data_IF_802444486864
#
_entry.id   IF_802444486864
#
_cell.length_a   1.000
_cell.length_b   1.000
_cell.length_c   1.000
_cell.angle_alpha   90.00
_cell.angle_beta   90.00
_cell.angle_gamma   90.00
#
_symmetry.space_group_name_H-M   'P 1'
#
loop_
_entity.id
_entity.type
_entity.pdbx_description
1 polymer ?
#
# COMPACT_ATOMS: atom_id res chain seq x y z
N UNK A 1 37.14 -22.68 19.40
CA UNK A 1 37.75 -22.10 17.90
C UNK A 1 38.40 -20.91 18.43
N UNK A 2 39.54 -20.49 18.10
CA UNK A 2 40.28 -19.47 18.50
C UNK A 2 39.56 -18.06 17.38
N UNK A 3 39.43 -17.28 18.01
CA UNK A 3 38.81 -16.07 17.25
C UNK A 3 39.67 -14.72 17.41
N UNK A 4 40.57 -14.44 16.46
CA UNK A 4 41.77 -13.40 15.99
C UNK A 4 40.81 -12.50 15.54
N UNK A 5 40.66 -10.91 16.29
CA UNK A 5 40.96 -9.86 16.07
C UNK A 5 41.30 -8.95 16.16
N UNK A 6 41.82 -7.81 14.70
CA UNK A 6 42.92 -7.10 14.71
C UNK A 6 42.07 -6.14 13.71
N UNK A 7 42.00 -5.08 14.81
CA UNK A 7 41.23 -3.88 14.29
C UNK A 7 42.57 -2.73 14.18
N UNK A 8 43.59 -3.17 13.89
CA UNK A 8 44.40 -2.80 13.27
C UNK A 8 45.33 -1.75 14.65
N UNK A 9 44.92 -1.70 15.70
CA UNK A 9 45.48 -0.93 16.62
C UNK A 9 45.91 -1.87 18.02
N UNK A 10 45.16 -3.42 18.08
CA UNK A 10 45.25 -4.15 18.99
C UNK A 10 44.87 -5.58 18.63
N UNK A 11 46.16 -6.45 18.67
CA UNK A 11 45.68 -7.95 18.17
C UNK A 11 44.97 -8.54 19.31
N UNK A 12 43.98 -9.22 20.01
CA UNK A 12 43.61 -10.08 20.93
C UNK A 12 43.07 -11.46 20.02
N UNK A 13 43.05 -12.23 20.63
CA UNK A 13 42.31 -13.66 20.50
C UNK A 13 42.25 -14.23 21.38
N UNK A 14 40.74 -14.49 21.38
CA UNK A 14 39.45 -15.51 22.29
C UNK A 14 39.27 -16.36 22.21
N UNK A 15 39.50 -17.73 22.35
CA UNK A 15 39.61 -19.21 22.60
C UNK A 15 38.02 -19.32 22.96
N UNK A 16 36.45 -18.82 21.84
CA UNK A 16 35.53 -19.40 22.52
C UNK A 16 34.55 -20.48 21.69
N UNK A 17 33.78 -21.44 22.26
CA UNK A 17 32.75 -22.08 21.12
C UNK A 17 32.07 -21.36 20.21
N UNK A 18 31.81 -21.93 19.21
CA UNK A 18 31.18 -21.31 18.37
C UNK A 18 30.13 -22.14 18.40
N UNK A 19 28.93 -20.81 18.76
CA UNK A 19 27.67 -21.30 19.44
C UNK A 19 26.78 -21.44 17.82
N UNK A 20 26.99 -20.74 16.46
CA UNK A 20 26.77 -21.55 15.35
C UNK A 20 26.09 -19.78 14.74
N UNK A 21 26.18 -19.52 13.37
CA UNK A 21 25.13 -18.21 12.56
C UNK A 21 23.90 -18.07 13.38
N UNK A 22 23.01 -18.43 12.96
CA UNK A 22 21.64 -18.79 13.90
C UNK A 22 21.16 -18.20 15.30
N UNK A 23 22.01 -19.30 16.23
CA UNK A 23 22.02 -19.12 17.56
C UNK A 23 22.48 -17.78 17.91
N UNK A 24 23.61 -17.49 17.24
CA UNK A 24 24.50 -16.17 17.60
C UNK A 24 23.31 -14.75 17.04
N UNK A 25 22.70 -14.59 15.82
CA UNK A 25 22.04 -13.93 15.36
C UNK A 25 20.49 -13.60 15.95
N UNK A 26 19.95 -15.02 16.61
CA UNK A 26 18.69 -15.07 17.80
C UNK A 26 19.28 -14.72 18.95
N UNK A 27 20.40 -15.21 19.54
CA UNK A 27 20.70 -14.36 20.56
C UNK A 27 20.91 -12.67 21.02
N UNK A 28 21.72 -12.48 19.85
CA UNK A 28 21.93 -10.70 19.57
C UNK A 28 20.38 -10.36 19.33
N UNK A 29 19.43 -10.94 18.65
CA UNK A 29 18.40 -9.94 18.46
C UNK A 29 17.67 -9.95 19.88
N UNK A 30 17.70 -11.11 20.86
CA UNK A 30 17.12 -10.98 22.47
C UNK A 30 17.62 -10.03 22.99
N UNK A 31 18.92 -10.11 23.38
CA UNK A 31 19.84 -9.62 23.91
C UNK A 31 20.17 -8.18 23.70
N UNK A 32 19.84 -7.68 22.46
CA UNK A 32 20.21 -5.91 22.18
C UNK A 32 19.07 -5.15 22.75
N UNK A 33 19.60 -3.84 23.17
CA UNK A 33 18.43 -3.25 23.53
C UNK A 33 18.72 -1.55 22.39
N UNK A 34 18.97 -2.48 21.27
CA UNK A 34 19.43 -1.48 20.10
C UNK A 34 18.03 -1.27 18.96
N UNK A 35 16.94 -1.49 19.11
CA UNK A 35 16.12 -1.08 18.11
C UNK A 35 17.29 -1.21 16.67
N UNK A 36 17.67 -0.80 16.17
CA UNK A 36 18.18 -0.51 14.90
C UNK A 36 19.06 -1.84 14.57
N UNK A 37 19.91 -2.39 15.58
CA UNK A 37 20.13 -3.70 15.71
C UNK A 37 19.26 -4.87 15.34
N UNK A 38 17.98 -4.94 16.28
CA UNK A 38 17.15 -5.63 16.19
C UNK A 38 16.37 -5.82 14.55
N UNK A 39 16.20 -4.35 14.12
CA UNK A 39 16.08 -4.40 12.87
C UNK A 39 16.72 -5.12 11.87
N UNK A 40 18.02 -5.09 11.60
CA UNK A 40 18.61 -5.49 11.06
C UNK A 40 18.76 -6.66 10.62
N UNK A 41 19.10 -7.45 12.02
CA UNK A 41 18.43 -9.01 12.18
C UNK A 41 17.64 -9.52 12.11
N UNK A 42 16.74 -8.75 11.82
CA UNK A 42 14.96 -8.98 11.47
C UNK A 42 14.66 -9.19 10.23
N UNK A 43 15.80 -8.95 9.21
CA UNK A 43 15.49 -9.18 8.04
C UNK A 43 16.48 -10.97 7.54
N UNK A 44 17.17 -10.94 8.53
CA UNK A 44 17.13 -12.80 8.04
C UNK A 44 15.88 -13.70 8.82
N UNK A 45 14.70 -12.94 9.80
CA UNK A 45 13.72 -13.71 9.89
C UNK A 45 12.86 -13.97 9.47
N UNK A 46 11.60 -14.83 9.22
CA UNK A 46 10.80 -14.92 8.49
C UNK A 46 9.20 -15.11 10.24
N UNK A 47 8.03 -14.52 9.50
CA UNK A 47 7.44 -14.97 10.43
C UNK A 47 6.79 -16.09 10.65
N UNK A 48 6.75 -17.18 11.43
CA UNK A 48 6.08 -17.98 11.66
C UNK A 48 4.92 -18.09 12.73
N UNK A 49 3.91 -19.10 12.46
CA UNK A 49 2.80 -19.04 13.44
C UNK A 49 3.20 -19.37 14.57
N UNK A 50 3.23 -18.81 16.03
CA UNK A 50 3.65 -18.89 17.57
C UNK A 50 2.97 -20.50 17.74
N UNK A 51 4.28 -20.97 18.11
CA UNK A 51 3.80 -22.54 18.82
C UNK A 51 2.83 -22.66 19.76
N UNK A 52 2.57 -21.71 20.62
CA UNK A 52 1.51 -22.11 21.61
C UNK A 52 0.21 -22.20 21.46
N UNK A 53 0.23 -20.97 20.68
CA UNK A 53 -1.53 -20.16 20.00
C UNK A 53 -1.73 -20.95 18.66
N UNK A 54 -0.75 -21.41 18.12
CA UNK A 54 -1.13 -21.96 16.53
C UNK A 54 -0.77 -20.45 15.93
N UNK A 55 -0.61 -19.45 16.08
CA UNK A 55 -1.14 -18.38 15.88
C UNK A 55 -2.85 -17.96 15.48
N UNK A 56 -3.17 -18.34 16.43
CA UNK A 56 -4.76 -17.92 17.05
C UNK A 56 -4.96 -16.56 17.99
N UNK A 57 -3.47 -16.32 18.49
CA UNK A 57 -3.27 -15.11 19.58
C UNK A 57 -3.91 -15.04 20.83
N UNK A 58 -4.65 -16.08 21.30
CA UNK A 58 -5.31 -16.49 22.32
C UNK A 58 -5.01 -17.66 23.23
N UNK A 59 -5.35 -17.12 24.84
CA UNK A 59 -5.06 -18.29 25.10
C UNK A 59 -6.17 -19.88 25.21
N UNK A 60 -5.68 -20.67 25.93
CA UNK A 60 -6.51 -22.24 25.78
C UNK A 60 -8.10 -22.37 25.62
N UNK A 61 -7.93 -21.69 27.14
CA UNK A 61 -9.07 -21.22 27.79
C UNK A 61 -10.00 -20.27 26.52
N UNK A 62 -9.65 -19.32 26.10
CA UNK A 62 -10.40 -18.34 25.45
C UNK A 62 -10.93 -19.15 24.43
N UNK A 63 -10.29 -20.09 23.50
CA UNK A 63 -10.16 -21.33 22.09
C UNK A 63 -11.09 -22.43 22.76
N UNK A 64 -11.36 -22.43 24.31
CA UNK A 64 -12.75 -23.36 24.18
C UNK A 64 -13.99 -23.30 24.14
N UNK A 65 -14.05 -21.94 24.63
CA UNK A 65 -15.58 -21.25 24.26
C UNK A 65 -15.44 -21.26 22.10
N UNK A 66 -16.86 -22.09 22.27
CA UNK A 66 -17.30 -22.07 20.70
C UNK A 66 -19.20 -22.08 20.49
N UNK A 67 -19.12 -21.58 19.41
CA UNK A 67 -20.37 -21.16 18.92
C UNK A 67 -20.63 -22.04 17.80
N UNK A 68 -21.80 -23.00 17.43
CA UNK A 68 -21.70 -24.11 16.18
C UNK A 68 -20.35 -24.82 15.88
N UNK A 69 -19.72 -25.09 17.27
CA UNK A 69 -18.36 -26.28 17.44
C UNK A 69 -17.26 -25.39 16.93
N UNK A 70 -17.34 -23.99 16.95
CA UNK A 70 -16.23 -23.23 16.20
C UNK A 70 -15.98 -22.32 17.05
N UNK A 71 -14.62 -22.24 17.04
CA UNK A 71 -14.16 -21.18 18.48
C UNK A 71 -13.67 -19.77 17.38
N UNK A 72 -13.63 -18.73 18.81
CA UNK A 72 -13.38 -17.10 17.63
C UNK A 72 -12.50 -17.11 16.27
N UNK A 73 -11.76 -17.52 16.88
CA UNK A 73 -9.83 -17.37 15.84
C UNK A 73 -10.13 -18.06 14.35
N UNK A 74 -11.15 -19.00 14.78
CA UNK A 74 -11.40 -19.90 13.57
C UNK A 74 -12.44 -19.50 12.74
N UNK A 75 -13.53 -18.84 13.41
CA UNK A 75 -14.37 -17.67 12.36
C UNK A 75 -13.36 -16.28 11.94
N UNK A 76 -12.68 -15.60 12.98
CA UNK A 76 -11.94 -14.95 11.87
C UNK A 76 -11.04 -15.33 11.12
N UNK A 77 -10.36 -16.10 11.35
CA UNK A 77 -9.80 -17.02 9.68
C UNK A 77 -10.19 -16.94 8.41
N UNK A 78 -11.64 -17.11 8.66
CA UNK A 78 -12.80 -17.30 7.24
C UNK A 78 -12.66 -15.76 6.14
N UNK A 79 -12.72 -15.97 5.17
CA UNK A 79 -13.54 -14.83 4.16
C UNK A 79 -14.49 -14.05 4.56
N UNK A 80 -14.53 -12.87 4.60
CA UNK A 80 -15.66 -11.91 4.81
C UNK A 80 -17.53 -12.56 4.66
N UNK A 81 -17.35 -13.28 3.11
CA UNK A 81 -18.40 -14.04 2.47
C UNK A 81 -18.66 -15.07 3.40
N UNK A 82 -17.26 -15.73 3.46
CA UNK A 82 -18.17 -17.18 4.47
C UNK A 82 -17.76 -17.14 5.95
N UNK A 83 -17.85 -15.94 6.58
CA UNK A 83 -18.26 -15.55 7.84
C UNK A 83 -19.66 -14.90 7.89
N UNK A 84 -20.01 -14.55 6.84
CA UNK A 84 -21.29 -13.93 6.78
C UNK A 84 -22.12 -15.03 6.75
N UNK A 85 -22.00 -15.74 5.36
CA UNK A 85 -22.83 -17.37 5.27
C UNK A 85 -23.36 -17.61 6.25
N UNK A 86 -21.92 -17.79 7.23
CA UNK A 86 -22.05 -18.28 8.72
C UNK A 86 -22.49 -17.62 9.78
N UNK A 87 -22.32 -16.81 10.24
CA UNK A 87 -23.29 -16.10 10.82
C UNK A 87 -24.89 -15.82 10.72
N UNK A 88 -25.36 -15.41 8.99
CA UNK A 88 -26.27 -15.99 8.61
C UNK A 88 -27.19 -17.27 8.97
N UNK A 89 -26.53 -18.06 8.97
CA UNK A 89 -26.78 -19.94 9.22
C UNK A 89 -27.19 -20.10 10.98
N UNK A 90 -26.84 -18.94 11.79
CA UNK A 90 -26.92 -19.50 13.23
C UNK A 90 -28.04 -18.87 13.73
N UNK A 91 -29.34 -18.00 12.38
CA UNK A 91 -30.56 -17.89 13.05
C UNK A 91 -31.29 -19.46 12.87
N UNK A 92 -31.09 -20.19 12.20
CA UNK A 92 -31.55 -21.61 12.32
C UNK A 92 -31.00 -22.77 13.80
N UNK A 93 -29.52 -22.10 13.92
CA UNK A 93 -29.03 -23.66 15.13
C UNK A 93 -28.94 -23.55 16.31
N UNK A 94 -29.34 -21.94 16.86
CA UNK A 94 -29.34 -21.51 17.94
C UNK A 94 -30.81 -21.89 18.80
N UNK A 95 -30.91 -22.47 20.00
CA UNK A 95 -31.66 -22.66 21.30
C UNK A 95 -32.68 -20.90 21.12
N UNK A 96 -34.24 -20.98 21.00
CA UNK A 96 -34.90 -20.22 21.05
C UNK A 96 -34.38 -18.84 22.40
N UNK A 97 -33.75 -19.34 23.80
CA UNK A 97 -33.24 -18.42 24.54
C UNK A 97 -31.66 -17.62 23.68
N UNK A 98 -30.69 -18.01 23.64
CA UNK A 98 -29.44 -18.18 22.89
C UNK A 98 -30.36 -17.00 21.16
N UNK A 99 -30.95 -17.43 20.78
CA UNK A 99 -31.53 -16.56 19.58
C UNK A 99 -31.80 -15.08 19.89
N UNK A 100 -32.74 -14.98 21.43
CA UNK A 100 -33.52 -14.02 21.82
C UNK A 100 -32.14 -13.06 22.24
N UNK A 101 -31.37 -13.65 23.01
CA UNK A 101 -29.83 -13.03 23.53
C UNK A 101 -29.09 -12.34 22.70
N UNK A 102 -28.77 -13.31 21.56
CA UNK A 102 -28.05 -13.03 20.22
C UNK A 102 -28.68 -12.34 19.11
N UNK A 103 -30.17 -11.77 18.99
CA UNK A 103 -30.72 -10.85 17.84
C UNK A 103 -29.86 -9.86 17.64
N UNK A 104 -30.21 -8.94 18.41
CA UNK A 104 -29.31 -7.52 18.30
C UNK A 104 -27.96 -7.82 17.55
N UNK A 105 -27.51 -8.53 18.29
CA UNK A 105 -25.81 -8.87 18.22
C UNK A 105 -25.88 -9.15 16.76
N UNK A 106 -26.40 -10.39 16.14
CA UNK A 106 -26.17 -11.36 15.03
C UNK A 106 -26.69 -10.13 14.12
N UNK A 107 -27.84 -9.01 14.22
CA UNK A 107 -28.18 -8.10 13.03
C UNK A 107 -27.07 -7.28 13.22
N UNK A 108 -26.26 -6.52 14.11
CA UNK A 108 -25.27 -6.13 13.73
C UNK A 108 -23.89 -6.41 13.33
N UNK A 109 -23.77 -7.68 13.71
CA UNK A 109 -22.65 -8.35 12.66
C UNK A 109 -22.68 -8.42 11.18
N UNK A 110 -24.06 -9.11 10.84
CA UNK A 110 -24.50 -9.15 9.56
C UNK A 110 -24.61 -7.98 8.58
N UNK A 111 -25.09 -6.72 9.44
CA UNK A 111 -24.92 -5.88 8.67
C UNK A 111 -23.56 -5.21 8.09
N UNK A 112 -22.27 -4.81 9.54
CA UNK A 112 -21.23 -5.57 9.53
C UNK A 112 -20.29 -5.72 7.99
N UNK A 113 -20.85 -7.15 8.25
CA UNK A 113 -20.45 -7.93 7.03
C UNK A 113 -20.64 -7.28 6.01
N UNK A 114 -22.22 -7.41 5.93
CA UNK A 114 -22.66 -6.37 4.46
C UNK A 114 -21.73 -5.24 3.97
N UNK A 115 -22.08 -4.34 5.15
CA UNK A 115 -20.72 -3.22 4.17
C UNK A 115 -19.60 -3.94 3.68
N UNK A 116 -18.87 -4.58 4.34
CA UNK A 116 -17.40 -5.03 3.42
C UNK A 116 -17.53 -6.15 2.36
N UNK A 117 -19.00 -6.19 2.49
CA UNK A 117 -19.06 -7.18 1.18
C UNK A 117 -19.30 -5.89 -0.02
N UNK A 118 -20.48 -4.78 0.41
CA UNK A 118 -20.70 -3.82 -0.65
C UNK A 118 -19.96 -2.85 -1.12
N UNK A 119 -18.60 -2.60 -0.18
CA UNK A 119 -17.31 -2.12 -0.69
C UNK A 119 -16.54 -3.13 -1.57
N UNK A 120 -16.76 -4.74 -1.89
CA UNK A 120 -15.80 -5.32 -2.99
C UNK A 120 -14.82 -6.01 -2.04
N UNK A 121 -14.61 -6.28 -0.49
CA UNK A 121 -13.98 -6.98 0.55
C UNK A 121 -13.82 -8.33 0.76
N UNK A 122 -14.62 -9.24 0.12
CA UNK A 122 -15.51 -10.38 0.37
C UNK A 122 -14.11 -11.21 0.22
N UNK A 123 -13.36 -11.20 0.16
CA UNK A 123 -12.11 -11.99 -0.05
C UNK A 123 -11.35 -11.77 0.89
N UNK A 124 -10.86 -10.81 1.94
CA UNK A 124 -9.99 -10.67 3.22
C UNK A 124 -10.97 -11.65 3.71
N UNK A 125 -10.05 -11.97 4.80
CA UNK A 125 -10.42 -12.65 6.19
C UNK A 125 -10.32 -11.72 6.97
N UNK A 126 -11.38 -11.52 8.63
CA UNK A 126 -11.14 -10.64 9.56
C UNK A 126 -9.82 -10.64 10.53
N UNK A 127 -9.26 -11.93 9.88
CA UNK A 127 -8.13 -11.92 10.75
C UNK A 127 -6.54 -10.81 9.83
N UNK A 128 -7.13 -10.70 9.03
CA UNK A 128 -6.27 -10.22 8.41
C UNK A 128 -5.53 -9.00 8.78
N UNK A 129 -4.12 -9.00 8.88
CA UNK A 129 -3.69 -7.78 9.46
C UNK A 129 -3.33 -6.01 8.67
N UNK A 130 -3.66 -5.24 9.43
CA UNK A 130 -4.05 -4.23 8.54
C UNK A 130 -2.55 -3.42 8.22
N UNK A 131 -1.80 -3.72 8.34
CA UNK A 131 -0.57 -3.41 8.08
C UNK A 131 0.10 -4.02 6.55
N UNK A 132 -0.76 -5.14 6.25
CA UNK A 132 -0.76 -6.15 4.78
C UNK A 132 -1.72 -5.47 3.82
N UNK A 133 -2.58 -4.44 4.29
CA UNK A 133 -3.51 -3.69 3.34
C UNK A 133 -3.13 -3.12 2.39
N UNK A 134 -3.62 -3.30 1.20
CA UNK A 134 -3.60 -1.76 0.03
C UNK A 134 -3.60 -0.85 0.55
N UNK A 135 -3.20 0.72 -0.42
CA UNK A 135 -4.08 1.83 0.28
C UNK A 135 -5.27 2.33 -0.13
N UNK A 136 -6.43 1.34 -1.45
CA UNK A 136 -7.66 0.94 -1.33
C UNK A 136 -8.08 0.33 -0.48
N UNK A 137 -7.53 -0.93 -0.01
CA UNK A 137 -7.91 -1.83 0.49
C UNK A 137 -8.58 -1.12 2.18
N UNK A 138 -7.73 -0.65 2.89
CA UNK A 138 -7.70 0.12 4.23
C UNK A 138 -8.58 1.66 3.87
N UNK A 139 -8.41 2.43 3.00
CA UNK A 139 -9.90 3.26 2.54
C UNK A 139 -11.04 2.68 2.20
N UNK A 140 -11.65 1.40 1.91
CA UNK A 140 -12.65 0.82 1.63
C UNK A 140 -13.27 -0.31 3.12
N UNK A 141 -12.20 -0.46 3.88
CA UNK A 141 -12.69 -0.57 5.21
C UNK A 141 -12.95 0.71 6.23
N UNK A 142 -12.58 1.54 6.21
CA UNK A 142 -13.13 2.81 6.80
C UNK A 142 -14.56 3.51 5.73
N UNK A 143 -14.68 3.62 4.65
CA UNK A 143 -15.80 3.72 3.85
C UNK A 143 -17.10 2.72 4.53
N UNK A 144 -16.28 1.45 4.78
CA UNK A 144 -17.33 0.27 5.12
C UNK A 144 -18.06 0.66 6.71
N UNK A 145 -16.80 1.06 7.25
CA UNK A 145 -17.41 1.53 8.92
C UNK A 145 -18.26 2.82 8.80
N UNK A 146 -17.70 3.97 8.02
CA UNK A 146 -18.14 5.06 7.98
C UNK A 146 -20.13 4.38 7.74
N UNK A 147 -19.87 3.90 6.97
CA UNK A 147 -21.87 3.51 6.49
C UNK A 147 -22.51 2.74 7.48
N UNK A 148 -21.41 2.11 8.29
CA UNK A 148 -22.31 1.89 9.11
C UNK A 148 -22.27 2.07 10.71
N UNK A 149 -21.80 3.39 10.72
CA UNK A 149 -22.02 4.68 11.72
C UNK A 149 -23.29 5.16 11.84
N UNK A 150 -24.07 4.99 10.46
CA UNK A 150 -25.10 5.75 10.46
C UNK A 150 -25.34 7.17 10.72
N UNK A 151 -24.14 7.55 10.68
CA UNK A 151 -23.90 9.33 11.13
C UNK A 151 -24.89 9.68 9.62
N UNK A 152 -25.80 11.24 10.07
CA UNK A 152 -26.65 12.26 9.02
C UNK A 152 -25.80 13.26 9.53
N UNK A 153 -26.04 14.14 8.10
CA UNK A 153 -25.74 15.57 7.99
C UNK A 153 -23.97 15.91 8.14
N UNK A 154 -23.55 14.58 7.95
CA UNK A 154 -21.89 14.96 7.69
C UNK A 154 -21.09 15.00 6.46
N UNK A 155 -20.20 16.04 6.28
CA UNK A 155 -19.52 15.85 4.99
C UNK A 155 -18.52 14.80 4.94
N UNK A 156 -18.84 13.93 3.99
CA UNK A 156 -17.78 13.22 3.83
C UNK A 156 -16.50 13.51 2.18
N UNK A 157 -15.68 13.58 2.68
CA UNK A 157 -14.62 14.13 1.73
C UNK A 157 -13.81 12.96 1.53
N UNK A 158 -13.59 12.47 0.23
CA UNK A 158 -13.24 10.99 -0.34
C UNK A 158 -11.93 11.43 -1.59
N UNK A 159 -10.98 10.91 -1.46
CA UNK A 159 -9.63 11.13 -2.28
C UNK A 159 -9.62 9.49 -3.28
N UNK A 160 -9.77 9.68 -4.77
CA UNK A 160 -10.14 8.34 -5.28
C UNK A 160 -10.04 6.90 -5.16
N UNK A 161 -11.23 6.74 -4.39
CA UNK A 161 -11.52 5.49 -3.80
C UNK A 161 -12.14 4.36 -4.46
N UNK A 162 -11.71 4.71 -5.76
CA UNK A 162 -11.56 3.32 -7.34
C UNK A 162 -10.14 3.12 -6.92
N UNK A 163 -9.39 3.60 -6.67
CA UNK A 163 -7.82 3.12 -6.37
C UNK A 163 -8.06 1.77 -6.01
N UNK A 164 -7.47 0.96 -6.92
CA UNK A 164 -6.68 -0.74 -6.81
C UNK A 164 -7.96 -1.35 -6.73
N UNK A 165 -9.56 -0.73 -7.20
CA UNK A 165 -10.71 -1.74 -7.41
C UNK A 165 -10.51 -1.88 -8.96
N UNK A 166 -11.38 -3.04 -9.10
CA UNK A 166 -11.52 -3.15 -11.01
C UNK A 166 -12.59 -2.65 -11.13
N UNK A 167 -12.81 -2.44 -12.33
CA UNK A 167 -13.59 -2.05 -12.79
C UNK A 167 -14.92 -2.46 -12.67
N UNK A 168 -15.22 -4.24 -13.04
CA UNK A 168 -16.18 -4.70 -12.59
C UNK A 168 -16.96 -4.53 -11.05
N UNK A 169 -16.21 -4.37 -10.38
CA UNK A 169 -16.18 -4.15 -8.49
C UNK A 169 -16.76 -2.58 -8.49
N UNK A 170 -16.43 -1.29 -9.33
CA UNK A 170 -16.70 -0.15 -9.50
C UNK A 170 -18.16 0.09 -9.37
N UNK A 171 -19.20 -0.51 -9.64
CA UNK A 171 -20.72 0.01 -9.45
C UNK A 171 -20.75 -0.59 -7.81
N UNK A 172 -20.28 -1.48 -7.27
CA UNK A 172 -20.55 -1.53 -6.05
C UNK A 172 -20.01 0.00 -5.21
N UNK A 173 -19.00 0.16 -5.32
CA UNK A 173 -18.80 1.22 -4.49
C UNK A 173 -19.35 2.33 -4.87
N UNK A 174 -19.87 2.74 -6.33
CA UNK A 174 -20.62 3.49 -6.23
C UNK A 174 -22.23 3.04 -5.72
N UNK A 175 -22.34 2.39 -5.94
CA UNK A 175 -23.81 2.02 -4.85
C UNK A 175 -23.87 2.37 -3.50
N UNK A 176 -22.41 2.10 -2.96
CA UNK A 176 -22.01 2.07 -1.98
C UNK A 176 -22.03 3.71 -1.04
N UNK A 177 -21.47 5.00 -1.97
CA UNK A 177 -21.29 6.63 -1.71
C UNK A 177 -22.54 6.60 -2.31
N UNK A 178 -23.69 6.53 -3.08
CA UNK A 178 -24.88 6.59 -3.16
C UNK A 178 -25.91 6.33 -1.63
N UNK A 179 -25.73 5.32 -1.16
CA UNK A 179 -26.11 5.05 0.08
C UNK A 179 -25.75 5.94 1.15
N UNK A 180 -24.60 5.61 0.79
CA UNK A 180 -24.01 7.16 2.21
C UNK A 180 -24.51 8.68 2.26
N UNK A 181 -24.67 9.04 0.52
CA UNK A 181 -25.63 10.13 0.54
C UNK A 181 -27.05 10.18 0.79
N UNK A 182 -27.87 8.85 0.48
CA UNK A 182 -29.20 8.82 0.80
C UNK A 182 -29.23 9.06 2.50
N UNK A 183 -28.77 8.45 3.17
CA UNK A 183 -28.70 8.57 4.29
C UNK A 183 -28.83 10.14 5.09
N UNK A 184 -28.80 10.84 4.56
CA UNK A 184 -28.64 12.39 4.52
C UNK A 184 -27.59 13.39 4.69
N UNK A 185 -26.04 12.42 3.69
CA UNK A 185 -25.03 13.07 4.21
C UNK A 185 -24.71 14.20 2.86
N UNK A 186 -23.60 15.07 2.67
CA UNK A 186 -22.99 15.06 1.78
C UNK A 186 -21.39 14.22 1.06
N UNK A 187 -21.37 13.64 0.09
CA UNK A 187 -20.53 13.00 -0.56
C UNK A 187 -19.36 13.95 -1.58
N UNK A 188 -18.40 14.01 -1.11
CA UNK A 188 -17.59 14.98 -2.14
C UNK A 188 -16.34 13.89 -2.65
N UNK A 189 -16.37 13.57 -3.52
CA UNK A 189 -15.62 12.68 -4.02
C UNK A 189 -14.08 13.36 -5.24
N UNK A 190 -13.33 13.27 -5.57
CA UNK A 190 -12.15 13.28 -5.96
C UNK A 190 -11.77 12.51 -7.05
N UNK A 191 -11.94 12.23 -8.26
CA UNK A 191 -12.15 11.58 -9.12
C UNK A 191 -11.81 11.44 -10.76
N UNK A 192 -11.28 10.06 -11.32
CA UNK A 192 -10.92 10.25 -12.77
C UNK A 192 -11.63 9.51 -13.35
N UNK A 193 -12.21 8.02 -12.63
CA UNK A 193 -13.16 7.50 -13.28
C UNK A 193 -14.43 8.02 -14.28
N UNK A 194 -14.75 7.13 -14.89
CA UNK A 194 -15.99 7.83 -16.16
C UNK A 194 -16.96 6.93 -15.62
N UNK A 195 -17.15 5.92 -14.62
CA UNK A 195 -18.70 5.82 -14.41
C UNK A 195 -18.77 6.21 -13.04
N UNK A 196 -17.53 7.16 -12.55
CA UNK A 196 -18.31 7.44 -10.92
C UNK A 196 -18.47 9.09 -11.50
N UNK A 197 -17.77 9.63 -12.45
CA UNK A 197 -18.51 10.90 -12.82
C UNK A 197 -20.31 11.12 -13.63
N UNK A 198 -19.98 9.91 -14.04
CA UNK A 198 -21.02 9.77 -14.80
C UNK A 198 -22.66 9.54 -13.78
N UNK A 199 -22.14 8.78 -13.12
CA UNK A 199 -23.00 8.31 -11.82
C UNK A 199 -23.20 9.39 -10.97
N UNK A 200 -22.97 10.61 -10.91
CA UNK A 200 -22.45 11.66 -9.89
C UNK A 200 -24.13 12.58 -10.00
N UNK A 201 -24.36 13.66 -9.11
CA UNK A 201 -25.40 14.25 -9.39
C UNK A 201 -24.84 16.00 -10.20
N UNK A 202 -23.55 16.10 -9.40
CA UNK A 202 -22.88 16.92 -9.70
C UNK A 202 -21.67 17.56 -9.82
N UNK A 203 -20.93 17.53 -10.76
CA UNK A 203 -19.51 17.38 -11.28
C UNK A 203 -18.69 19.22 -11.44
N UNK A 204 -17.77 18.95 -10.78
CA UNK A 204 -16.88 20.24 -10.48
C UNK A 204 -15.45 20.06 -11.24
N UNK A 205 -15.52 20.39 -12.34
CA UNK A 205 -13.95 20.28 -13.25
C UNK A 205 -13.39 21.21 -13.30
N UNK A 206 -12.06 21.12 -11.96
CA UNK A 206 -10.62 22.08 -12.27
C UNK A 206 -9.56 21.94 -13.22
N UNK A 207 -8.90 23.23 -13.42
CA UNK A 207 -8.21 23.19 -14.59
C UNK A 207 -8.03 24.84 -14.84
N UNK A 208 -7.55 24.64 -16.30
CA UNK A 208 -7.49 23.56 -17.35
C UNK A 208 -6.52 22.99 -17.11
N UNK A 209 -5.44 23.67 -16.55
CA UNK A 209 -4.04 23.08 -16.62
C UNK A 209 -4.21 22.54 -14.96
N UNK A 210 -2.72 21.98 -14.72
CA UNK A 210 -2.15 22.03 -13.63
C UNK A 210 -1.01 22.92 -12.79
N UNK A 211 -1.09 23.07 -11.56
CA UNK A 211 0.06 24.66 -10.71
C UNK A 211 -0.49 25.48 -10.72
N UNK A 212 0.44 26.43 -11.19
CA UNK A 212 0.13 28.18 -11.26
C UNK A 212 -0.95 28.50 -12.87
N UNK A 213 -0.92 27.51 -13.27
CA UNK A 213 -2.42 27.38 -14.37
C UNK A 213 -3.51 26.61 -13.95
N UNK A 214 -3.50 26.78 -13.26
CA UNK A 214 -4.78 25.68 -12.82
C UNK A 214 -5.24 26.44 -11.74
N UNK A 215 -5.98 26.31 -11.29
CA UNK A 215 -7.05 26.26 -10.03
C UNK A 215 -8.41 27.17 -10.24
N UNK A 216 -9.00 26.77 -11.11
CA UNK A 216 -10.05 27.49 -11.87
C UNK A 216 -11.18 26.82 -11.97
N UNK A 217 -12.23 26.30 -11.57
CA UNK A 217 -13.67 26.14 -12.10
C UNK A 217 -13.94 26.32 -13.55
N UNK A 218 -13.49 25.37 -14.15
CA UNK A 218 -13.39 25.35 -15.68
C UNK A 218 -15.03 25.47 -16.29
N UNK A 219 -15.75 24.23 -15.17
CA UNK A 219 -17.24 24.02 -15.66
C UNK A 219 -17.18 23.33 -14.24
N UNK A 220 -19.12 23.37 -14.07
CA UNK A 220 -19.76 22.95 -12.83
C UNK A 220 -21.33 22.49 -13.33
N UNK A 221 -22.07 21.74 -12.89
CA UNK A 221 -23.31 21.22 -13.14
C UNK A 221 -23.38 19.79 -13.17
N UNK A 222 -24.11 19.48 -13.92
CA UNK A 222 -24.40 17.75 -14.45
C UNK A 222 -23.62 17.66 -15.42
N UNK A 223 -23.74 15.79 -16.16
CA UNK A 223 -22.86 15.42 -16.73
C UNK A 223 -22.51 16.53 -18.09
N UNK A 224 -23.90 16.81 -18.38
CA UNK A 224 -24.36 17.22 -19.64
C UNK A 224 -23.52 18.74 -19.77
N UNK A 225 -23.45 19.24 -18.52
CA UNK A 225 -22.91 20.66 -18.91
C UNK A 225 -21.55 20.62 -19.06
N UNK A 226 -20.77 19.98 -18.02
CA UNK A 226 -19.48 19.43 -18.20
C UNK A 226 -19.13 19.05 -20.14
N UNK A 227 -19.83 17.97 -20.50
CA UNK A 227 -19.88 17.30 -21.91
C UNK A 227 -19.69 18.63 -22.95
N UNK A 228 -20.74 19.80 -22.39
CA UNK A 228 -21.19 20.87 -23.93
C UNK A 228 -19.62 22.13 -23.72
N UNK A 229 -19.18 21.74 -22.31
CA UNK A 229 -18.18 22.90 -22.55
C UNK A 229 -17.02 22.46 -23.00
N UNK A 230 -16.44 23.01 -24.22
CA UNK A 230 -15.49 23.33 -25.21
C UNK A 230 -14.40 23.31 -24.30
N UNK A 231 -14.06 24.15 -23.43
CA UNK A 231 -12.60 24.40 -22.38
C UNK A 231 -12.94 23.28 -21.64
N UNK A 232 -13.73 22.62 -20.82
CA UNK A 232 -13.50 20.83 -19.72
C UNK A 232 -12.50 20.35 -20.72
N UNK A 233 -11.12 19.62 -20.36
CA UNK A 233 -10.50 18.63 -20.87
C UNK A 233 -10.94 17.38 -20.34
N UNK A 234 -11.95 17.62 -19.55
CA UNK A 234 -12.63 16.02 -18.65
C UNK A 234 -14.09 16.00 -19.68
N UNK A 235 -14.47 17.38 -20.41
CA UNK A 235 -15.69 17.16 -20.84
C UNK A 235 -15.03 16.69 -22.58
N UNK A 236 -14.25 17.21 -22.86
CA UNK A 236 -13.39 16.13 -23.87
C UNK A 236 -13.28 15.17 -23.87
N UNK A 237 -13.16 14.55 -23.39
CA UNK A 237 -12.76 12.63 -22.76
C UNK A 237 -13.99 12.30 -22.43
N UNK A 238 -15.04 12.45 -21.87
CA UNK A 238 -16.44 11.73 -22.13
C UNK A 238 -17.19 12.21 -23.14
N UNK A 239 -17.15 13.53 -23.90
CA UNK A 239 -17.73 13.10 -25.13
C UNK A 239 -17.10 12.12 -26.17
N UNK A 240 -15.63 11.82 -25.80
CA UNK A 240 -14.86 11.16 -26.79
C UNK A 240 -14.64 12.16 -28.09
N UNK A 241 -14.82 12.94 -27.96
CA UNK A 241 -14.21 14.25 -28.79
C UNK A 241 -12.50 14.40 -28.84
N UNK A 242 -12.07 14.07 -27.14
CA UNK A 242 -10.84 13.56 -27.18
C UNK A 242 -10.46 11.61 -26.63
N UNK A 243 -9.85 10.68 -27.05
CA UNK A 243 -10.11 9.69 -26.88
C UNK A 243 -8.15 9.35 -26.67
N UNK A 244 -7.74 7.90 -25.94
CA UNK A 244 -6.48 7.17 -26.07
C UNK A 244 -6.79 6.27 -27.08
N UNK A 245 -5.52 7.24 -27.80
CA UNK A 245 -5.03 5.93 -29.39
C UNK A 245 -4.87 4.56 -28.89
N UNK A 246 -5.73 3.76 -29.86
CA UNK A 246 -5.49 2.27 -29.36
C UNK A 246 -4.01 1.98 -30.74
N UNK A 247 -3.12 1.44 -30.11
CA UNK A 247 -2.19 1.16 -30.78
C UNK A 247 -2.39 0.01 -32.26
N UNK A 248 -2.82 1.00 -33.23
CA UNK A 248 -2.69 -0.38 -34.21
C UNK A 248 -1.94 -1.62 -34.79
N UNK A 249 -0.53 -1.38 -33.80
CA UNK A 249 0.57 -2.44 -34.08
C UNK A 249 0.78 -2.81 -32.66
N UNK A 250 0.66 -4.14 -32.25
CA UNK A 250 1.47 -4.89 -31.17
C UNK A 250 2.20 -5.17 -31.02
N UNK A 251 3.98 -4.65 -30.14
CA UNK A 251 4.90 -5.68 -30.18
C UNK A 251 4.60 -6.76 -29.43
N UNK A 252 5.65 -7.69 -30.28
CA UNK A 252 5.60 -9.30 -29.65
C UNK A 252 6.93 -9.29 -28.96
N UNK A 253 6.96 -10.48 -28.17
CA UNK A 253 8.65 -10.85 -28.13
C UNK A 253 9.71 -10.28 -28.23
N UNK A 254 11.03 -9.74 -28.00
CA UNK A 254 11.91 -9.40 -29.01
C UNK A 254 12.86 -10.47 -29.12
N UNK A 255 12.68 -11.02 -30.37
CA UNK A 255 13.68 -11.85 -30.32
C UNK A 255 13.46 -13.34 -30.28
N UNK A 256 12.15 -13.25 -29.72
CA UNK A 256 11.72 -14.86 -28.83
C UNK A 256 12.19 -14.88 -27.51
N UNK A 257 12.76 -13.59 -26.51
CA UNK A 257 12.52 -13.66 -25.29
C UNK A 257 11.89 -13.94 -24.03
N UNK A 258 11.82 -13.98 -23.36
CA UNK A 258 10.91 -14.16 -22.58
C UNK A 258 11.57 -14.86 -21.05
N UNK A 259 10.81 -14.15 -20.10
CA UNK A 259 11.33 -14.34 -18.29
C UNK A 259 10.01 -15.19 -18.07
N UNK A 260 9.96 -16.58 -17.34
CA UNK A 260 9.43 -17.40 -16.99
C UNK A 260 9.77 -17.80 -15.34
N UNK A 261 8.68 -17.52 -14.57
CA UNK A 261 8.49 -18.05 -13.29
C UNK A 261 7.30 -19.25 -13.28
N UNK A 262 8.32 -20.43 -12.54
CA UNK A 262 7.26 -21.56 -12.42
C UNK A 262 6.76 -21.86 -10.79
N UNK A 263 5.57 -22.72 -10.88
CA UNK A 263 5.07 -22.98 -9.74
C UNK A 263 4.75 -21.99 -8.61
N UNK A 264 4.51 -20.95 -9.15
CA UNK A 264 4.18 -19.86 -8.13
C UNK A 264 3.19 -20.41 -6.99
N UNK A 265 3.01 -20.60 -5.70
CA UNK A 265 2.03 -20.84 -4.56
C UNK A 265 1.78 -19.99 -3.60
N UNK A 266 3.01 -18.80 -3.25
CA UNK A 266 2.63 -17.61 -2.49
C UNK A 266 0.98 -17.51 -2.17
N UNK A 267 0.75 -17.19 -0.92
CA UNK A 267 -0.58 -16.94 -0.50
C UNK A 267 -1.80 -17.49 -1.51
N UNK A 268 -2.49 -16.76 -1.78
CA UNK A 268 -3.35 -17.70 -2.72
C UNK A 268 -3.22 -18.20 -4.03
N UNK A 269 -2.45 -18.63 -4.22
CA UNK A 269 -1.78 -18.71 -6.23
C UNK A 269 -1.46 -20.18 -5.69
N UNK A 270 -1.97 -20.79 -7.12
CA UNK A 270 -2.45 -21.94 -7.58
C UNK A 270 -1.40 -23.14 -7.99
N UNK A 271 -0.20 -22.96 -8.05
CA UNK A 271 0.50 -23.46 -8.44
C UNK A 271 0.98 -22.44 -9.90
N UNK A 272 1.22 -21.58 -10.09
CA UNK A 272 0.84 -20.86 -11.30
C UNK A 272 2.07 -20.37 -11.97
N UNK A 273 2.50 -20.67 -13.59
CA UNK A 273 3.28 -20.76 -14.29
C UNK A 273 2.94 -19.18 -15.24
N UNK A 274 3.66 -18.57 -14.65
CA UNK A 274 4.12 -17.23 -15.73
C UNK A 274 5.07 -16.95 -16.53
N UNK A 275 5.03 -16.36 -18.14
CA UNK A 275 5.70 -15.95 -18.76
C UNK A 275 5.49 -14.81 -19.64
N UNK A 276 6.48 -13.97 -19.38
CA UNK A 276 6.61 -12.59 -19.82
C UNK A 276 7.30 -12.40 -20.98
N UNK A 277 6.99 -11.38 -21.80
CA UNK A 277 7.72 -11.31 -23.32
C UNK A 277 8.50 -9.96 -22.81
N UNK A 278 10.18 -10.39 -23.38
CA UNK A 278 10.73 -9.02 -22.87
C UNK A 278 10.90 -8.49 -24.08
N UNK A 279 10.48 -7.19 -23.82
CA UNK A 279 10.93 -5.76 -24.69
C UNK A 279 9.67 -5.39 -24.98
N UNK A 280 8.58 -5.34 -24.44
CA UNK A 280 7.24 -5.36 -24.46
C UNK A 280 6.75 -4.80 -23.19
N UNK A 281 5.26 -3.74 -23.60
CA UNK A 281 4.64 -3.33 -22.20
C UNK A 281 3.75 -4.68 -21.89
N UNK A 282 4.20 -5.14 -21.34
CA UNK A 282 3.10 -6.23 -20.54
C UNK A 282 2.14 -5.59 -19.26
N UNK A 283 0.81 -5.95 -19.34
CA UNK A 283 0.17 -5.62 -17.94
C UNK A 283 -0.46 -6.60 -17.55
N UNK A 284 -0.34 -6.86 -15.90
CA UNK A 284 -1.07 -7.55 -15.47
C UNK A 284 -2.45 -7.39 -14.68
N UNK A 285 -3.24 -7.85 -15.00
CA UNK A 285 -4.90 -7.78 -14.14
C UNK A 285 -5.56 -8.46 -14.35
N UNK A 286 -6.33 -8.13 -13.65
CA UNK A 286 -7.43 -9.07 -12.69
C UNK A 286 -8.07 -8.52 -11.57
N UNK A 287 -9.25 -8.74 -10.52
CA UNK A 287 -10.38 -8.36 -9.41
C UNK A 287 -9.30 -8.33 -8.61
N UNK A 288 -9.49 -7.43 -7.73
CA UNK A 288 -8.79 -7.22 -6.40
C UNK A 288 -8.99 -8.96 -5.67
N UNK A 289 -7.49 -8.85 -4.84
CA UNK A 289 -7.96 -9.97 -4.22
C UNK A 289 -7.31 -11.18 -4.95
N UNK A 290 -6.80 -11.51 -6.38
CA UNK A 290 -6.71 -11.92 -7.44
C UNK A 290 -5.19 -12.77 -7.19
N UNK A 291 -4.56 -11.90 -6.50
CA UNK A 291 -2.85 -12.51 -6.23
C UNK A 291 -2.08 -11.81 -6.79
N UNK A 292 -2.75 -10.73 -7.84
CA UNK A 292 -1.39 -10.05 -8.84
C UNK A 292 0.08 -9.30 -8.20
N UNK A 293 -0.18 -8.29 -6.71
CA UNK A 293 0.86 -8.70 -6.17
C UNK A 293 1.08 -9.59 -5.70
N UNK A 294 0.97 -10.21 -4.79
CA UNK A 294 1.96 -12.05 -4.83
C UNK A 294 2.31 -12.23 -5.67
N UNK A 295 2.24 -12.39 -6.85
CA UNK A 295 2.93 -13.24 -8.32
C UNK A 295 3.64 -12.18 -8.57
N UNK A 296 3.57 -10.86 -8.69
CA UNK A 296 4.79 -9.51 -9.48
C UNK A 296 5.49 -9.26 -8.58
N UNK A 297 4.92 -8.59 -7.05
CA UNK A 297 5.78 -8.01 -6.51
C UNK A 297 6.52 -9.00 -5.72
N UNK A 298 5.89 -9.35 -4.65
CA UNK A 298 6.28 -10.85 -3.45
C UNK A 298 6.94 -11.97 -3.97
N UNK A 299 6.67 -11.98 -5.60
CA UNK A 299 7.28 -13.36 -5.51
C UNK A 299 8.56 -13.19 -6.83
N UNK A 300 7.88 -12.94 -8.13
CA UNK A 300 8.72 -12.57 -9.32
C UNK A 300 10.16 -11.35 -8.78
N UNK A 301 9.63 -9.88 -8.31
CA UNK A 301 10.17 -8.95 -8.03
C UNK A 301 11.21 -9.07 -6.67
N UNK A 302 11.03 -9.64 -5.94
CA UNK A 302 11.94 -10.26 -5.12
C UNK A 302 13.09 -11.41 -4.99
N UNK A 303 12.45 -12.37 -5.93
CA UNK A 303 13.16 -13.51 -6.28
C UNK A 303 14.39 -12.57 -7.71
N UNK A 304 13.91 -11.88 -8.27
CA UNK A 304 14.55 -10.90 -9.38
C UNK A 304 15.42 -10.46 -8.85
N UNK A 305 15.31 -9.43 -7.47
CA UNK A 305 16.20 -8.05 -6.88
C UNK A 305 16.71 -9.32 -5.95
N UNK A 306 16.85 -10.50 -5.46
CA UNK A 306 17.95 -11.23 -4.97
C UNK A 306 19.22 -11.66 -6.00
N UNK A 307 18.67 -12.27 -7.02
CA UNK A 307 19.60 -12.42 -8.05
C UNK A 307 20.34 -11.54 -8.56
N UNK A 308 20.02 -9.99 -8.88
CA UNK A 308 19.80 -9.42 -9.87
C UNK A 308 20.70 -7.69 -9.11
N UNK A 309 20.07 -7.54 -8.25
CA UNK A 309 20.57 -6.39 -7.23
C UNK A 309 21.51 -6.43 -6.38
N UNK A 310 22.12 -7.87 -5.87
CA UNK A 310 23.23 -7.96 -4.72
C UNK A 310 22.25 -7.83 -3.66
N UNK A 311 21.29 -8.51 -3.37
CA UNK A 311 20.94 -8.35 -2.21
C UNK A 311 20.87 -6.99 -1.56
N UNK A 312 20.24 -6.10 -2.47
CA UNK A 312 20.42 -4.97 -1.88
C UNK A 312 19.28 -4.63 -1.08
N UNK A 313 18.25 -5.30 -1.21
CA UNK A 313 17.28 -5.63 -0.37
C UNK A 313 16.76 -7.16 0.59
N UNK A 314 17.09 -7.44 0.99
CA UNK A 314 16.39 -8.66 1.57
C UNK A 314 15.12 -9.56 1.47
N UNK A 315 14.43 -8.75 0.63
CA UNK A 315 12.43 -8.94 1.09
C UNK A 315 12.84 -10.63 0.29
N UNK A 316 12.55 -11.76 1.54
CA UNK A 316 12.41 -13.52 0.62
C UNK A 316 11.10 -13.43 -0.08
N UNK A 317 11.04 -14.08 -1.37
CA UNK A 317 10.33 -14.15 -2.51
C UNK A 317 9.01 -15.45 -1.62
N UNK A 318 7.97 -14.83 -2.15
CA UNK A 318 6.55 -16.23 -1.67
C UNK A 318 7.22 -17.51 -2.26
N UNK A 319 6.84 -18.77 -1.76
CA UNK A 319 7.34 -20.11 -2.42
C UNK A 319 6.89 -20.15 -4.07
N UNK A 320 7.53 -20.44 -4.92
CA UNK A 320 7.63 -21.00 -6.17
C UNK A 320 8.77 -21.91 -6.44
N UNK A 321 8.81 -22.58 -7.63
CA UNK A 321 9.78 -23.47 -7.65
C UNK A 321 10.87 -23.27 -8.80
N UNK A 322 10.72 -22.24 -9.27
CA UNK A 322 11.77 -21.80 -10.34
C UNK A 322 11.32 -20.54 -11.26
N UNK A 323 12.75 -19.80 -11.90
CA UNK A 323 12.59 -19.40 -13.14
C UNK A 323 13.49 -18.93 -14.27
N UNK A 324 13.26 -19.06 -15.54
CA UNK A 324 14.30 -18.81 -16.33
C UNK A 324 14.35 -17.34 -17.09
N UNK A 325 15.55 -17.07 -17.75
CA UNK A 325 15.69 -15.74 -18.52
C UNK A 325 15.96 -14.57 -17.62
N UNK A 326 16.63 -14.98 -16.93
CA UNK A 326 17.39 -14.21 -15.60
C UNK A 326 18.47 -13.36 -16.67
N UNK A 327 19.13 -14.49 -17.08
CA UNK A 327 20.54 -14.26 -17.62
C UNK A 327 20.12 -12.90 -18.97
N UNK A 328 18.48 -12.52 -19.12
CA UNK A 328 18.35 -11.55 -20.41
C UNK A 328 18.22 -9.78 -19.86
N UNK A 329 18.37 -9.72 -18.53
CA UNK A 329 18.03 -8.83 -17.68
C UNK A 329 18.81 -8.34 -16.64
N UNK A 330 19.28 -6.67 -16.50
CA UNK A 330 20.56 -6.76 -15.60
C UNK A 330 20.64 -6.35 -14.39
N UNK A 331 19.14 -5.44 -14.31
CA UNK A 331 18.72 -4.68 -13.29
C UNK A 331 16.91 -5.00 -13.63
N UNK A 332 16.70 -5.06 -12.03
CA UNK A 332 15.38 -4.65 -11.56
C UNK A 332 15.17 -3.64 -11.14
N UNK A 333 13.77 -2.94 -11.54
CA UNK A 333 13.82 -2.21 -10.78
C UNK A 333 11.79 -1.60 -10.13
N UNK A 334 11.58 -1.72 -8.85
CA UNK A 334 10.14 -1.43 -8.32
C UNK A 334 9.77 -0.25 -8.45
N UNK A 335 8.57 0.42 -9.22
CA UNK A 335 8.46 1.83 -8.88
C UNK A 335 6.89 1.98 -7.97
N UNK A 336 7.40 2.59 -6.93
CA UNK A 336 6.37 1.43 -6.03
C UNK A 336 5.33 3.08 -5.79
N UNK A 337 4.10 2.52 -5.21
CA UNK A 337 3.28 3.55 -4.59
C UNK A 337 3.65 4.90 -2.85
N UNK A 338 4.69 4.47 -2.54
CA UNK A 338 5.22 4.85 -1.01
C UNK A 338 5.68 5.78 -1.46
N UNK A 339 5.67 6.77 -0.35
CA UNK A 339 5.34 8.09 -0.22
C UNK A 339 7.26 8.14 -0.70
N UNK A 340 7.41 9.32 -1.18
CA UNK A 340 8.60 9.61 -2.00
C UNK A 340 10.02 9.93 -0.50
N UNK A 341 9.72 10.50 0.66
CA UNK A 341 10.20 10.75 1.84
C UNK A 341 8.90 11.32 2.92
N UNK A 342 9.50 10.42 4.18
CA UNK A 342 8.70 10.99 5.82
C UNK A 342 8.91 11.91 6.25
N UNK A 343 9.85 12.76 5.47
CA UNK A 343 10.03 14.01 6.30
C UNK A 343 9.76 14.90 4.97
N UNK A 344 9.57 16.52 5.42
CA UNK A 344 9.99 17.63 4.91
C UNK A 344 11.46 17.94 3.91
N UNK A 345 11.99 17.00 4.16
CA UNK A 345 13.54 17.35 3.26
C UNK A 345 13.39 16.53 2.36
N UNK A 346 12.91 15.51 2.12
CA UNK A 346 12.53 14.46 0.98
C UNK A 346 11.75 15.29 -0.26
N UNK A 347 12.41 16.18 -1.11
CA UNK A 347 11.47 16.83 -1.84
C UNK A 347 12.09 16.70 -3.38
N UNK A 348 11.38 17.02 -4.85
CA UNK A 348 11.42 16.36 -5.91
C UNK A 348 13.22 16.45 -6.89
N UNK A 349 13.68 17.42 -6.24
CA UNK A 349 14.97 17.94 -6.60
C UNK A 349 16.46 17.01 -5.55
N UNK A 350 16.22 16.36 -4.48
CA UNK A 350 16.43 15.46 -3.38
C UNK A 350 16.29 14.15 -3.73
N UNK A 351 15.29 13.96 -4.71
CA UNK A 351 14.83 12.38 -5.11
C UNK A 351 15.32 12.56 -6.12
N UNK A 352 15.22 13.45 -7.22
CA UNK A 352 16.15 13.51 -8.31
C UNK A 352 17.16 13.37 -8.61
N UNK A 353 17.93 13.93 -7.71
CA UNK A 353 19.38 14.12 -7.64
C UNK A 353 19.86 15.26 -8.03
N UNK A 354 18.71 15.93 -8.49
CA UNK A 354 19.05 17.60 -9.47
C UNK A 354 19.43 18.41 -8.52
N UNK A 355 19.51 18.12 -7.58
CA UNK A 355 19.93 19.50 -6.26
C UNK A 355 21.50 19.45 -5.74
N UNK A 356 22.05 18.69 -5.93
CA UNK A 356 23.80 18.75 -6.53
C UNK A 356 23.73 19.72 -7.55
N UNK A 357 23.66 19.43 -8.47
CA UNK A 357 24.05 20.53 -9.82
C UNK A 357 23.63 22.13 -9.37
N UNK A 358 22.62 21.67 -8.73
CA UNK A 358 21.66 23.22 -8.66
C UNK A 358 23.11 23.97 -7.61
N UNK A 359 23.38 23.20 -5.94
CA UNK A 359 23.74 23.49 -5.34
C UNK A 359 25.50 23.97 -6.05
N UNK A 360 26.03 23.30 -6.84
CA UNK A 360 27.40 23.70 -7.45
C UNK A 360 27.34 24.94 -8.19
N UNK A 361 26.43 24.73 -9.05
CA UNK A 361 26.39 26.21 -9.67
C UNK A 361 26.33 27.14 -8.76
N UNK A 362 25.61 27.48 -7.65
CA UNK A 362 25.40 28.58 -6.63
C UNK A 362 26.77 29.06 -5.96
N UNK A 363 27.74 27.23 -5.55
CA UNK A 363 28.87 27.39 -5.40
C UNK A 363 29.89 28.38 -6.15
N UNK A 364 29.62 28.12 -7.42
CA UNK A 364 30.75 28.96 -8.80
C UNK A 364 29.95 30.59 -8.89
N UNK A 365 28.98 31.09 -8.08
CA UNK A 365 28.82 32.53 -8.38
C UNK A 365 29.66 33.01 -7.76
N UNK A 366 30.35 34.69 -8.42
CA UNK A 366 31.63 35.47 -7.50
C UNK A 366 31.42 35.88 -6.07
N UNK A 367 30.17 36.08 -5.46
CA UNK A 367 29.47 36.85 -4.07
C UNK A 367 30.25 35.01 -3.51
N UNK A 368 29.59 33.77 -4.09
CA UNK A 368 29.90 32.57 -3.00
C UNK A 368 31.68 32.59 -2.98
N UNK A 369 32.01 32.51 -4.23
CA UNK A 369 33.36 32.22 -4.21
C UNK A 369 34.13 33.56 -3.00
N UNK A 370 33.77 35.02 -3.64
CA UNK A 370 34.58 35.36 -2.19
C UNK A 370 34.53 35.39 -0.77
N UNK A 371 33.29 34.55 -0.47
CA UNK A 371 32.58 34.22 1.03
C UNK A 371 33.30 32.91 1.25
N UNK A 372 33.94 31.92 0.51
CA UNK A 372 34.40 30.90 0.68
C UNK A 372 33.37 29.54 1.12
N UNK A 373 32.26 30.17 0.19
CA UNK A 373 30.92 29.22 0.55
C UNK A 373 31.13 27.67 -0.63
N UNK A 374 30.76 26.37 0.33
CA UNK A 374 31.14 25.18 -0.13
C UNK A 374 29.53 24.93 -0.74
N UNK A 375 29.26 23.43 -1.61
CA UNK A 375 28.13 23.06 -1.58
C UNK A 375 26.89 22.74 -0.39
N UNK A 376 27.93 22.71 0.86
CA UNK A 376 27.22 22.00 2.09
C UNK A 376 26.22 23.38 2.54
N UNK A 377 26.87 24.78 2.27
CA UNK A 377 26.06 25.91 2.55
C UNK A 377 25.14 26.29 1.98
N UNK A 378 24.84 25.30 1.28
CA UNK A 378 23.56 25.99 -0.28
C UNK A 378 22.39 24.34 0.14
N UNK A 379 22.85 23.76 0.86
CA UNK A 379 22.50 22.14 1.84
C UNK A 379 21.19 22.86 2.61
N UNK A 380 19.66 22.49 2.94
CA UNK A 380 19.13 22.57 3.58
C UNK A 380 19.64 21.74 4.89
N UNK A 381 20.13 20.46 4.57
CA UNK A 381 20.51 19.15 5.47
C UNK A 381 21.43 19.26 6.32
N UNK A 382 22.36 20.15 6.27
CA UNK A 382 23.47 20.98 6.59
C UNK A 382 23.56 21.67 7.68
N UNK A 383 24.28 21.82 8.70
CA UNK A 383 24.72 22.82 9.50
C UNK A 383 25.43 23.90 8.82
N UNK A 384 25.34 25.18 8.79
CA UNK A 384 26.15 25.83 8.57
C UNK A 384 25.52 26.95 7.45
N UNK A 385 24.65 26.59 6.94
CA UNK A 385 23.76 27.46 5.97
C UNK A 385 22.14 27.20 5.76
N UNK A 386 21.87 26.13 6.36
CA UNK A 386 19.99 26.07 6.74
C UNK A 386 19.66 27.49 8.33
N UNK A 387 18.64 27.09 7.98
CA UNK A 387 17.97 27.99 9.57
C UNK A 387 18.11 26.99 10.21
N UNK A 388 18.31 27.52 11.43
CA UNK A 388 18.86 26.49 12.62
C UNK A 388 17.37 26.46 13.83
N UNK A 389 16.26 27.75 13.07
CA UNK A 389 15.19 27.50 14.34
C UNK A 389 14.14 26.50 13.59
N UNK A 390 13.89 25.87 12.33
CA UNK A 390 13.36 24.84 11.70
C UNK A 390 14.16 23.70 11.05
N UNK A 391 15.52 23.98 11.83
CA UNK A 391 17.18 22.62 10.98
C UNK A 391 16.94 23.00 9.56
N UNK A 392 16.38 23.32 9.01
CA UNK A 392 16.51 23.27 7.50
C UNK A 392 15.13 22.88 6.53
N UNK A 393 14.35 22.32 7.63
CA UNK A 393 12.84 21.63 7.42
C UNK A 393 11.85 22.67 7.02
N UNK A 394 12.25 23.93 7.20
CA UNK A 394 11.02 24.96 6.34
C UNK A 394 9.99 25.24 7.04
N UNK A 395 9.58 24.06 8.07
CA UNK A 395 8.38 24.19 9.01
C UNK A 395 8.38 23.60 9.89
N UNK A 396 7.60 24.16 11.27
CA UNK A 396 7.54 23.30 12.41
C UNK A 396 6.69 22.23 12.54
N UNK A 397 7.09 21.25 12.91
CA UNK A 397 5.94 19.87 12.90
C UNK A 397 5.41 20.13 14.78
N UNK A 398 4.21 20.54 14.74
CA UNK A 398 3.21 19.95 16.16
C UNK A 398 2.81 18.66 16.26
N UNK A 399 3.60 18.04 17.26
CA UNK A 399 2.76 16.89 17.87
C UNK A 399 1.14 16.95 18.36
N UNK A 400 0.04 16.41 17.53
CA UNK A 400 -1.07 16.08 18.02
C UNK A 400 -1.40 15.21 18.84
N UNK A 401 -2.37 14.66 19.91
CA UNK A 401 -2.33 14.01 20.51
C UNK A 401 -3.70 13.14 19.48
N UNK A 402 -4.54 13.56 19.09
CA UNK A 402 -6.04 12.63 18.46
C UNK A 402 -6.29 13.02 17.27
N UNK A 403 -5.16 14.28 16.62
CA UNK A 403 -5.24 14.72 15.05
C UNK A 403 -4.10 14.28 14.47
N UNK A 404 -3.66 14.08 12.93
CA UNK A 404 -2.60 14.17 12.66
C UNK A 404 -1.68 15.34 12.84
N UNK A 405 -0.53 14.64 13.22
CA UNK A 405 0.86 16.38 13.49
C UNK A 405 0.24 17.46 12.01
N UNK A 406 0.50 18.38 12.58
CA UNK A 406 0.72 19.55 12.09
C UNK A 406 1.61 20.38 11.51
N UNK A 407 2.16 20.79 10.30
CA UNK A 407 3.13 21.83 9.83
C UNK A 407 2.79 23.20 9.70
N UNK A 408 3.66 24.16 10.52
CA UNK A 408 3.49 25.22 10.39
C UNK A 408 4.94 25.96 9.61
N UNK A 409 4.45 26.58 9.04
CA UNK A 409 5.46 27.83 8.19
C UNK A 409 5.75 28.60 8.74
#
# INVERSE_FOLDING_TARGET
IKFSYDDGYEKYSHKKTFEGVINNLERRYLETDSDWKREEIAQYQTESNCEKCSGHRLKDEALCVKIDKKNISEITKKSIIEAKKWFESLDNKLEQRDQKIAKHILKEINERLNFLLNVGLDYLTLSRESGTLSGGESQRIRLASQIGSGLTGVLYVLDEPSIGLHQKDNIKLIKALKKLRDLGNTVIVVEHDIETMESADHIIDLGPEAGKDGGYIVAQGKLEDIINNEKSITGNYLSGKKSIAVPKIRRTAKNGRFLEISGATGNNLKNINLKIPLGTFTCVTGVSGSGKSTLILQTLFNALNLTLNNNKSRKIPKPFKGYKGTELIDKIIDIDQSPIGRTPRSNPATYTGAFGPIRDWFTNLPESKTRGYKPGRFSFNVKGGRCEACEGDGVITYEMHFLPDVYIA
#
